data_IF_369433899979
#
_entry.id   IF_369433899979
#
_cell.length_a   1.000
_cell.length_b   1.000
_cell.length_c   1.000
_cell.angle_alpha   90.00
_cell.angle_beta   90.00
_cell.angle_gamma   90.00
#
_symmetry.space_group_name_H-M   'P 1'
#
loop_
_entity.id
_entity.type
_entity.pdbx_description
1 polymer ?
#
# COMPACT_ATOMS: atom_id res chain seq x y z
N UNK A 1 -2.04 -13.22 7.81
CA UNK A 1 -2.42 -11.94 6.85
C UNK A 1 -1.13 -11.65 6.09
N UNK A 2 -1.67 -11.85 4.72
CA UNK A 2 -0.70 -11.39 3.50
C UNK A 2 -0.58 -9.75 3.89
N UNK A 3 1.01 -9.50 3.91
CA UNK A 3 0.77 -7.57 3.69
C UNK A 3 2.65 -7.56 2.32
N UNK A 4 2.44 -6.38 2.22
CA UNK A 4 3.69 -6.25 1.25
C UNK A 4 5.13 -6.24 2.09
N UNK A 5 5.91 -6.68 0.93
CA UNK A 5 7.00 -6.78 1.12
C UNK A 5 7.83 -6.46 0.02
N UNK A 6 9.15 -5.52 0.77
CA UNK A 6 9.98 -5.33 -0.42
C UNK A 6 10.78 -6.76 -1.29
N UNK A 7 10.54 -6.01 -2.18
CA UNK A 7 11.04 -7.24 -3.34
C UNK A 7 12.17 -6.44 -4.54
N UNK A 8 13.23 -6.75 -5.10
CA UNK A 8 14.21 -6.63 -5.99
C UNK A 8 13.25 -6.43 -7.28
N UNK A 9 11.80 -7.00 -7.57
CA UNK A 9 11.05 -6.66 -8.90
C UNK A 9 11.04 -5.04 -9.00
N UNK A 10 10.96 -4.47 -10.15
CA UNK A 10 10.55 -3.03 -10.32
C UNK A 10 8.95 -3.27 -9.82
N UNK A 11 7.71 -4.42 -10.42
CA UNK A 11 6.49 -3.47 -9.85
C UNK A 11 5.99 -5.65 -9.99
N UNK A 12 5.09 -5.64 -9.37
CA UNK A 12 4.40 -6.81 -8.91
C UNK A 12 3.03 -6.66 -9.15
N UNK A 13 2.26 -7.53 -9.77
CA UNK A 13 0.68 -7.52 -10.34
C UNK A 13 -0.01 -8.36 -8.51
N UNK A 14 -0.54 -7.07 -8.12
CA UNK A 14 -1.66 -7.38 -6.75
C UNK A 14 -2.66 -8.19 -7.43
N UNK A 15 -3.10 -8.95 -6.21
CA UNK A 15 -4.02 -9.87 -6.28
C UNK A 15 -5.92 -9.08 -6.39
N UNK A 16 -6.96 -9.58 -6.77
CA UNK A 16 -7.92 -7.95 -6.51
C UNK A 16 -8.15 -7.80 -5.54
N UNK A 17 -7.51 -6.13 -5.09
CA UNK A 17 -8.26 -5.60 -4.26
C UNK A 17 -9.63 -4.43 -4.23
N UNK A 18 -10.28 -4.70 -3.11
CA UNK A 18 -11.20 -3.89 -3.56
C UNK A 18 -10.98 -2.38 -2.03
N UNK A 19 -11.28 -1.59 -2.70
CA UNK A 19 -11.03 -0.30 -1.74
C UNK A 19 -12.41 0.08 -1.43
N UNK A 20 -12.79 0.23 -0.08
CA UNK A 20 -14.12 0.77 1.02
C UNK A 20 -13.73 1.96 1.37
N UNK A 21 -14.51 3.17 1.44
CA UNK A 21 -14.90 4.20 2.17
C UNK A 21 -15.70 3.76 3.45
N UNK A 22 -15.54 3.95 4.36
CA UNK A 22 -15.34 3.96 5.87
C UNK A 22 -15.54 5.32 6.72
N UNK A 23 -16.46 5.36 7.65
CA UNK A 23 -16.79 6.31 8.04
C UNK A 23 -15.59 6.57 9.23
N UNK A 24 -15.27 7.49 10.09
CA UNK A 24 -13.97 7.22 10.98
C UNK A 24 -14.37 6.52 12.04
N UNK A 25 -15.65 6.82 12.47
CA UNK A 25 -16.61 6.00 13.53
C UNK A 25 -17.06 4.52 13.47
N UNK A 26 -16.46 4.03 12.07
CA UNK A 26 -16.41 2.32 12.45
C UNK A 26 -14.84 2.14 11.80
N UNK A 27 -13.75 1.95 13.06
CA UNK A 27 -12.77 1.27 13.51
C UNK A 27 -12.66 0.14 13.22
N UNK A 28 -12.89 -1.05 11.79
CA UNK A 28 -12.22 -1.73 11.53
C UNK A 28 -10.52 -2.00 12.17
N UNK A 29 -9.96 -0.77 12.65
CA UNK A 29 -8.84 -0.57 13.52
C UNK A 29 -8.23 -1.29 14.53
N UNK A 30 -9.32 -1.71 15.35
CA UNK A 30 -9.27 -1.77 16.88
C UNK A 30 -8.95 -3.32 16.79
N UNK A 31 -8.23 -4.22 15.60
CA UNK A 31 -7.88 -5.46 16.22
C UNK A 31 -6.83 -6.15 15.02
N UNK A 32 -5.54 -4.84 15.33
CA UNK A 32 -4.66 -6.08 14.83
C UNK A 32 -2.90 -5.44 15.37
N UNK A 33 -3.19 -5.72 17.19
CA UNK A 33 -2.20 -5.46 17.82
C UNK A 33 -0.66 -6.56 18.38
N UNK A 34 -0.96 -7.59 17.25
CA UNK A 34 -0.73 -8.64 16.99
C UNK A 34 -0.30 -8.95 15.92
N UNK A 35 -0.06 -8.54 14.48
CA UNK A 35 0.24 -8.55 13.46
C UNK A 35 1.90 -8.20 13.15
N UNK A 36 2.64 -8.79 12.41
CA UNK A 36 4.17 -8.19 11.48
C UNK A 36 3.99 -7.36 10.88
N UNK A 37 2.63 -6.40 10.75
CA UNK A 37 2.27 -5.61 9.59
C UNK A 37 2.11 -4.49 9.87
N UNK A 38 2.09 -3.32 9.73
CA UNK A 38 1.66 -1.50 10.03
C UNK A 38 1.01 -1.21 8.63
N UNK A 39 0.26 -0.47 8.78
CA UNK A 39 -0.56 0.11 7.75
C UNK A 39 0.29 1.48 7.44
N UNK A 40 0.54 1.77 6.06
CA UNK A 40 0.71 3.26 5.91
C UNK A 40 0.26 3.83 4.26
N UNK A 41 0.46 5.02 4.42
CA UNK A 41 -0.45 5.71 3.34
C UNK A 41 0.66 5.43 2.02
N UNK A 42 0.34 4.56 1.13
CA UNK A 42 0.95 4.59 -0.33
C UNK A 42 -0.11 5.44 -0.96
N UNK A 43 0.89 6.18 -2.11
CA UNK A 43 0.46 6.96 -3.34
C UNK A 43 -0.09 5.68 -4.50
N UNK A 44 -1.37 6.43 -5.08
CA UNK A 44 -1.92 5.53 -6.01
C UNK A 44 -1.93 6.35 -7.37
N UNK A 45 -1.35 5.81 -8.55
CA UNK A 45 -1.25 6.71 -9.91
C UNK A 45 -1.90 5.62 -10.81
N UNK A 46 -2.41 6.44 -11.63
CA UNK A 46 -3.19 5.69 -13.05
C UNK A 46 -1.93 5.04 -13.59
N UNK A 47 -0.56 5.20 -13.93
CA UNK A 47 -0.02 4.44 -14.38
C UNK A 47 1.31 5.19 -14.36
N UNK A 48 2.74 4.38 -14.53
CA UNK A 48 3.91 4.12 -13.99
C UNK A 48 4.69 5.62 -14.22
N UNK A 49 4.18 6.23 -14.94
CA UNK A 49 4.80 7.86 -15.28
C UNK A 49 4.30 9.09 -14.21
N UNK A 50 4.13 8.35 -13.07
CA UNK A 50 3.42 9.12 -11.75
C UNK A 50 3.14 10.80 -11.99
N UNK A 51 2.56 11.19 -13.59
CA UNK A 51 2.14 12.18 -13.42
C UNK A 51 0.37 12.36 -13.18
N UNK A 52 -0.35 11.24 -13.12
CA UNK A 52 -1.70 10.98 -12.76
C UNK A 52 -1.88 10.43 -11.34
N UNK A 53 -1.95 11.44 -10.34
CA UNK A 53 -1.99 11.01 -8.99
C UNK A 53 -3.45 10.79 -8.80
N UNK A 54 -3.74 9.42 -8.12
CA UNK A 54 -5.14 9.61 -7.70
C UNK A 54 -5.34 9.87 -6.11
N UNK A 55 -4.77 9.32 -5.33
CA UNK A 55 -5.04 9.47 -3.77
C UNK A 55 -4.12 8.61 -2.98
N UNK A 56 -4.15 8.41 -2.01
CA UNK A 56 -3.73 7.41 -0.93
C UNK A 56 -4.67 6.35 -0.37
N UNK A 57 -3.80 5.27 -0.07
CA UNK A 57 -4.68 4.45 0.26
C UNK A 57 -3.73 3.79 1.84
N UNK A 58 -4.40 3.47 2.26
CA UNK A 58 -3.99 2.30 3.97
C UNK A 58 -3.73 1.04 3.19
N UNK A 59 -2.26 0.66 3.13
CA UNK A 59 -2.24 -0.93 2.60
C UNK A 59 -1.29 -1.39 4.49
N UNK A 60 -1.54 -2.71 4.05
CA UNK A 60 -0.30 -3.42 5.36
C UNK A 60 0.98 -3.73 4.74
N UNK A 61 1.63 -2.99 5.38
CA UNK A 61 3.46 -3.72 5.07
C UNK A 61 4.14 -4.31 6.48
N UNK A 62 5.26 -5.43 5.96
CA UNK A 62 5.89 -5.58 6.77
C UNK A 62 6.97 -4.98 7.82
N UNK A 63 6.59 -5.26 9.07
CA UNK A 63 7.64 -4.59 9.93
C UNK A 63 9.12 -4.75 10.32
N UNK A 64 9.34 -6.02 9.31
CA UNK A 64 10.70 -6.24 9.45
C UNK A 64 11.69 -5.10 8.43
N UNK A 65 10.83 -4.09 7.72
CA UNK A 65 11.54 -2.96 7.41
C UNK A 65 11.06 -1.42 7.92
N UNK A 66 12.05 -1.15 8.58
CA UNK A 66 11.50 0.16 9.11
C UNK A 66 10.50 1.12 8.01
N UNK A 67 9.39 2.05 8.92
CA UNK A 67 8.37 3.10 7.86
C UNK A 67 9.35 3.97 6.92
N UNK A 68 11.09 4.16 7.76
CA UNK A 68 11.25 5.77 7.12
C UNK A 68 11.77 5.18 5.69
N UNK A 69 12.34 3.47 5.62
CA UNK A 69 12.81 2.98 4.78
C UNK A 69 11.61 2.80 3.40
N UNK A 70 10.40 2.35 3.89
CA UNK A 70 9.69 2.49 2.88
C UNK A 70 9.39 3.37 2.56
N UNK A 71 9.21 4.54 2.93
CA UNK A 71 9.47 5.89 1.93
C UNK A 71 10.46 6.45 1.15
N UNK A 72 11.69 6.30 1.80
CA UNK A 72 13.01 6.29 0.92
C UNK A 72 12.50 5.30 -0.33
N UNK A 73 12.36 3.95 -0.51
CA UNK A 73 12.01 3.49 -1.51
C UNK A 73 10.91 3.86 -2.38
N UNK A 74 10.04 4.39 -2.24
CA UNK A 74 9.05 5.22 -2.78
C UNK A 74 7.91 4.39 -3.61
N UNK A 75 7.85 3.05 -2.47
CA UNK A 75 6.69 2.16 -3.26
C UNK A 75 5.47 3.34 -3.85
N UNK A 76 4.75 2.66 -4.93
CA UNK A 76 3.66 3.11 -5.06
C UNK A 76 2.77 2.26 -6.01
N UNK A 77 1.20 2.52 -6.00
CA UNK A 77 0.57 1.25 -6.73
C UNK A 77 0.05 2.26 -8.05
N UNK A 78 0.11 1.12 -8.95
CA UNK A 78 -0.55 1.81 -10.36
C UNK A 78 -1.66 0.95 -10.79
N UNK A 79 -2.84 1.58 -11.36
CA UNK A 79 -4.15 1.24 -11.95
C UNK A 79 -3.85 0.65 -13.30
N UNK A 80 -3.09 1.17 -13.94
CA UNK A 80 -2.67 0.97 -15.39
C UNK A 80 -1.35 -0.18 -15.30
N UNK A 81 -1.31 -1.28 -16.38
CA UNK A 81 -0.40 -1.41 -16.94
C UNK A 81 0.10 -1.06 -17.76
N UNK A 82 -0.09 0.00 -18.57
CA UNK A 82 0.04 0.66 -20.07
C UNK A 82 1.57 1.35 -19.50
N UNK A 83 2.24 0.65 -20.65
CA UNK A 83 3.61 1.21 -20.38
C UNK A 83 4.04 1.93 -21.86
#
# INVERSE_FOLDING_TARGET
>A
MQCLVLSDELAIDLPPVTLTWEKKEDPIKKKVEGSNSIFLDLPIYLDKSRNSFVGFWKFPVSKEVSEQNWYQRGVAIFLSKTY
#
